data_IF_955662227349
#
_entry.id   IF_955662227349
#
_cell.length_a   1.000
_cell.length_b   1.000
_cell.length_c   1.000
_cell.angle_alpha   90.00
_cell.angle_beta   90.00
_cell.angle_gamma   90.00
#
_symmetry.space_group_name_H-M   'P 1'
#
loop_
_entity.id
_entity.type
_entity.pdbx_description
1 polymer ?
#
# COMPACT_ATOMS: atom_id res chain seq x y z
N UNK A 1 5.86 13.52 40.37
CA UNK A 1 5.73 11.62 39.95
C UNK A 1 6.07 11.46 38.96
N UNK A 2 7.23 10.54 38.84
CA UNK A 2 7.16 9.84 37.54
C UNK A 2 5.87 9.36 36.87
N UNK A 3 5.43 10.31 35.65
CA UNK A 3 4.36 9.26 34.81
C UNK A 3 4.29 8.03 34.44
N UNK A 4 3.43 7.17 34.78
CA UNK A 4 3.62 5.89 33.98
C UNK A 4 4.27 5.75 32.85
N UNK A 5 4.83 5.16 32.50
CA UNK A 5 5.18 4.50 31.36
C UNK A 5 3.76 3.90 30.28
N UNK A 6 3.68 4.76 28.95
CA UNK A 6 2.97 4.43 27.95
C UNK A 6 3.34 2.70 27.62
N UNK A 7 2.40 1.85 27.88
CA UNK A 7 2.58 0.24 27.63
C UNK A 7 1.74 0.25 26.06
N UNK A 8 2.71 0.05 25.06
CA UNK A 8 2.31 -0.24 23.72
C UNK A 8 2.40 -1.91 23.40
N UNK A 9 1.46 -2.53 22.96
CA UNK A 9 1.32 -4.22 22.87
C UNK A 9 0.86 -4.49 21.15
N UNK A 10 2.20 -4.76 20.54
CA UNK A 10 2.21 -4.92 19.06
C UNK A 10 1.80 -6.41 18.72
N UNK A 11 0.10 -6.02 18.26
CA UNK A 11 -0.87 -7.23 18.09
C UNK A 11 -0.21 -8.17 16.81
N UNK A 12 -0.43 -9.72 16.88
CA UNK A 12 0.24 -10.46 15.35
C UNK A 12 -0.88 -9.65 14.55
N UNK A 13 -0.55 -9.56 12.90
CA UNK A 13 -1.86 -9.56 12.17
C UNK A 13 -2.28 -11.01 11.89
N UNK A 14 -3.62 -10.80 11.60
CA UNK A 14 -4.47 -11.96 11.23
C UNK A 14 -4.90 -12.17 9.67
N UNK A 15 -4.75 -10.83 9.04
CA UNK A 15 -5.25 -10.69 7.85
C UNK A 15 -4.54 -11.37 7.05
N UNK A 16 -5.00 -12.61 6.18
CA UNK A 16 -3.86 -13.16 5.59
C UNK A 16 -2.94 -12.65 4.54
N UNK A 17 -2.05 -13.16 4.29
CA UNK A 17 -0.23 -12.41 3.55
C UNK A 17 -0.22 -11.28 4.24
N UNK A 18 -0.87 -10.52 5.28
CA UNK A 18 -0.22 -9.47 6.21
C UNK A 18 1.03 -9.91 6.78
N UNK A 19 2.25 -9.62 6.05
CA UNK A 19 3.75 -9.71 6.67
C UNK A 19 4.25 -8.65 7.06
N UNK A 20 3.73 -7.52 6.86
CA UNK A 20 3.95 -5.65 7.47
C UNK A 20 3.89 -6.36 9.12
N UNK A 21 4.54 -4.95 9.82
CA UNK A 21 4.88 -4.80 10.88
C UNK A 21 4.02 -3.02 11.69
N UNK A 22 3.08 -2.48 12.52
CA UNK A 22 2.68 -1.52 12.66
C UNK A 22 4.28 -0.73 13.11
N UNK A 23 5.18 -1.49 14.33
CA UNK A 23 6.34 -1.25 14.67
C UNK A 23 7.06 -2.49 14.23
N UNK A 24 8.46 -1.78 14.26
CA UNK A 24 9.56 -2.52 13.40
C UNK A 24 10.46 -2.73 14.45
N UNK A 25 11.34 -3.93 14.65
CA UNK A 25 12.90 -3.83 15.63
C UNK A 25 13.58 -2.38 15.83
N UNK A 26 13.47 -1.82 15.03
CA UNK A 26 14.15 -0.52 14.76
C UNK A 26 13.78 0.95 15.59
N UNK A 27 12.07 0.81 15.32
CA UNK A 27 11.02 1.89 16.37
C UNK A 27 10.93 1.47 17.00
N UNK A 28 10.81 0.07 17.73
CA UNK A 28 10.71 -0.48 18.75
C UNK A 28 11.45 -0.41 19.87
N UNK A 29 12.99 -0.11 19.49
CA UNK A 29 14.01 0.27 19.96
C UNK A 29 13.94 1.79 20.30
N UNK A 30 13.46 2.77 19.75
CA UNK A 30 13.22 4.00 19.77
C UNK A 30 12.48 4.36 20.84
N UNK A 31 11.17 3.71 20.93
CA UNK A 31 10.42 3.76 22.10
C UNK A 31 10.77 3.39 23.33
N UNK A 32 11.35 1.85 23.38
CA UNK A 32 12.40 1.89 24.38
C UNK A 32 12.89 2.71 25.41
N UNK A 33 14.09 3.03 24.50
CA UNK A 33 14.94 4.23 24.82
C UNK A 33 14.45 5.78 25.23
N UNK A 34 13.41 6.00 24.62
CA UNK A 34 11.90 6.81 24.85
C UNK A 34 11.27 6.84 26.63
N UNK A 35 11.50 5.55 27.17
CA UNK A 35 10.56 4.78 28.26
C UNK A 35 9.14 4.25 28.10
N UNK A 36 9.03 3.98 27.04
CA UNK A 36 7.78 2.99 26.74
C UNK A 36 7.55 1.65 27.24
N UNK A 37 7.21 0.82 27.36
CA UNK A 37 6.86 -0.59 27.87
C UNK A 37 6.64 -0.95 26.41
N UNK A 38 7.07 -2.08 25.58
CA UNK A 38 6.31 -2.67 24.44
C UNK A 38 6.66 -4.09 24.96
N UNK A 39 4.81 -4.80 24.49
CA UNK A 39 4.67 -6.28 24.22
C UNK A 39 4.89 -6.24 23.23
N UNK A 40 5.40 -7.53 22.26
CA UNK A 40 5.43 -7.74 21.03
C UNK A 40 4.86 -9.33 20.88
N UNK A 41 3.46 -9.56 20.18
CA UNK A 41 3.41 -11.06 19.86
C UNK A 41 4.03 -11.81 19.26
N UNK A 42 4.11 -12.61 19.11
CA UNK A 42 4.96 -13.80 18.61
C UNK A 42 3.59 -13.85 16.67
N UNK A 43 4.25 -13.98 15.98
CA UNK A 43 3.47 -13.79 14.63
C UNK A 43 4.16 -14.42 13.91
N UNK A 44 3.64 -15.69 13.00
CA UNK A 44 3.80 -16.78 12.17
C UNK A 44 4.11 -15.72 10.54
N UNK A 45 3.34 -15.10 10.72
CA UNK A 45 2.91 -14.38 9.00
C UNK A 45 4.45 -12.77 8.82
N UNK A 46 4.73 -12.28 9.77
CA UNK A 46 5.82 -11.00 9.60
C UNK A 46 6.76 -11.55 9.22
N UNK A 47 6.82 -10.54 8.53
CA UNK A 47 8.63 -10.68 7.67
C UNK A 47 9.46 -10.57 8.83
N UNK A 48 9.43 -10.22 9.92
CA UNK A 48 10.05 -9.36 11.39
C UNK A 48 10.47 -11.32 11.60
N UNK A 49 11.58 -11.29 12.33
CA UNK A 49 11.72 -12.54 13.20
C UNK A 49 11.57 -11.89 14.62
N UNK A 50 10.91 -12.77 15.11
CA UNK A 50 10.51 -12.42 16.93
C UNK A 50 11.66 -12.07 17.34
N UNK A 51 13.04 -12.76 17.33
CA UNK A 51 14.29 -12.61 18.06
C UNK A 51 15.08 -10.99 17.21
N UNK A 52 14.44 -11.03 16.55
CA UNK A 52 14.68 -9.35 16.40
C UNK A 52 13.98 -8.27 17.30
N UNK A 53 13.14 -8.41 18.19
CA UNK A 53 12.04 -7.99 18.58
C UNK A 53 12.73 -8.03 20.01
N UNK A 54 12.66 -8.92 20.28
CA UNK A 54 13.46 -9.73 21.43
C UNK A 54 15.41 -9.08 21.99
N UNK A 55 15.95 -9.32 21.06
CA UNK A 55 17.15 -8.54 20.87
C UNK A 55 17.39 -6.70 21.02
N UNK A 56 16.12 -6.28 21.06
CA UNK A 56 16.23 -4.83 21.27
C UNK A 56 15.25 -4.39 22.77
N UNK A 57 14.98 -5.17 23.12
CA UNK A 57 14.62 -5.50 24.87
C UNK A 57 12.89 -5.48 24.39
N UNK A 58 12.35 -5.79 23.45
CA UNK A 58 10.80 -5.87 23.73
C UNK A 58 10.14 -7.10 24.73
N UNK A 59 8.88 -7.30 25.31
CA UNK A 59 8.44 -7.88 25.86
C UNK A 59 7.59 -9.38 24.75
N UNK A 60 8.06 -9.90 24.76
CA UNK A 60 7.48 -11.22 23.77
C UNK A 60 6.66 -11.74 24.46
N UNK A 61 4.81 -11.56 24.06
CA UNK A 61 4.06 -12.66 24.02
C UNK A 61 3.40 -13.40 23.08
N UNK A 62 2.54 -14.52 23.00
CA UNK A 62 1.92 -15.04 22.57
C UNK A 62 1.03 -14.53 22.11
N UNK A 63 0.75 -15.23 20.63
CA UNK A 63 -0.10 -14.55 19.36
C UNK A 63 -1.22 -14.26 20.06
N UNK A 64 -2.10 -13.25 19.76
CA UNK A 64 -3.55 -13.32 20.25
C UNK A 64 -3.91 -12.73 21.89
N UNK A 65 -2.75 -12.93 22.71
CA UNK A 65 -2.48 -12.67 23.92
C UNK A 65 -3.55 -11.35 24.33
N UNK A 66 -3.65 -10.40 23.29
CA UNK A 66 -3.60 -8.64 23.33
C UNK A 66 -5.25 -8.86 24.23
N UNK A 67 -6.16 -9.74 23.77
CA UNK A 67 -7.61 -10.05 24.01
C UNK A 67 -7.95 -10.16 25.30
N UNK A 68 -6.68 -10.56 26.41
CA UNK A 68 -6.73 -10.63 27.35
C UNK A 68 -6.10 -9.96 28.35
N UNK A 69 -5.06 -9.29 27.65
CA UNK A 69 -3.94 -8.10 28.34
C UNK A 69 -4.83 -7.16 29.27
N UNK A 70 -4.24 -6.24 30.39
CA UNK A 70 -4.76 -5.98 31.00
C UNK A 70 -4.90 -4.37 30.26
N UNK A 71 -6.03 -3.62 30.34
CA UNK A 71 -7.11 -2.53 29.64
C UNK A 71 -5.87 -1.25 29.62
N UNK A 72 -4.96 -1.09 30.33
CA UNK A 72 -3.62 0.28 30.11
C UNK A 72 -2.78 -0.21 29.36
N UNK A 73 -2.91 -1.44 28.73
CA UNK A 73 -2.11 -1.42 27.53
C UNK A 73 -2.76 -0.61 25.94
N UNK A 74 -2.51 -0.55 25.31
CA UNK A 74 -2.73 0.68 23.83
C UNK A 74 -2.23 -1.08 22.98
N UNK A 75 -3.26 -1.38 22.53
CA UNK A 75 -3.30 -2.38 21.41
C UNK A 75 -2.91 -2.08 19.71
N UNK A 76 -1.57 -2.52 19.63
CA UNK A 76 -1.48 -1.33 17.88
C UNK A 76 -0.73 -2.67 16.84
N UNK A 77 -1.70 -2.28 16.02
CA UNK A 77 -1.71 -3.11 15.04
C UNK A 77 -1.29 -2.32 13.57
N UNK A 78 -1.75 -2.72 12.52
CA UNK A 78 -1.74 -2.79 10.79
C UNK A 78 -3.48 -2.52 10.69
N UNK A 79 -3.86 -3.92 10.14
CA UNK A 79 -5.34 -4.35 9.76
C UNK A 79 -5.80 -4.52 10.72
N UNK A 80 -7.43 -4.58 10.08
CA UNK A 80 -8.55 -4.78 10.29
C UNK A 80 -8.34 -6.03 11.46
N UNK A 81 -9.84 -6.22 12.44
CA UNK A 81 -9.96 -7.20 13.09
C UNK A 81 -10.64 -8.23 12.43
N UNK A 82 -10.15 -9.67 12.75
CA UNK A 82 -11.20 -10.74 12.03
C UNK A 82 -12.89 -10.11 12.29
N UNK A 83 -13.56 -10.53 11.15
CA UNK A 83 -15.12 -9.94 11.33
C UNK A 83 -15.89 -10.97 12.04
N UNK A 84 -15.31 -12.11 12.22
CA UNK A 84 -16.13 -13.46 13.14
C UNK A 84 -15.68 -12.48 14.43
N UNK A 85 -15.18 -12.05 14.87
CA UNK A 85 -14.68 -11.61 16.11
C UNK A 85 -15.77 -10.72 16.45
N UNK A 86 -16.80 -10.84 17.68
CA UNK A 86 -17.65 -9.61 17.78
C UNK A 86 -18.07 -9.23 19.24
N UNK A 87 -16.65 -9.61 20.47
CA UNK A 87 -16.75 -9.15 21.90
C UNK A 87 -16.11 -7.76 21.55
N UNK A 88 -16.83 -7.34 22.88
CA UNK A 88 -16.40 -5.71 22.90
C UNK A 88 -14.86 -5.46 23.16
N UNK A 89 -14.66 -4.56 22.50
CA UNK A 89 -13.27 -3.73 22.61
C UNK A 89 -13.12 -3.72 23.80
N UNK A 90 -12.16 -3.72 24.85
CA UNK A 90 -12.30 -2.82 26.15
C UNK A 90 -11.12 -1.79 26.21
N UNK A 91 -9.41 -1.82 25.25
CA UNK A 91 -8.66 -1.30 24.80
C UNK A 91 -8.88 -0.03 24.32
N UNK A 92 -7.53 0.67 24.33
CA UNK A 92 -7.61 1.55 23.26
C UNK A 92 -6.74 1.31 22.17
N UNK A 93 -7.38 1.14 21.15
CA UNK A 93 -6.41 0.52 19.58
C UNK A 93 -6.08 1.49 18.74
N UNK A 94 -5.01 1.42 17.75
CA UNK A 94 -4.58 1.68 16.89
C UNK A 94 -4.21 0.90 15.65
N UNK A 95 -4.85 1.49 14.37
CA UNK A 95 -4.75 0.18 13.75
C UNK A 95 -5.63 1.01 12.17
N UNK A 96 -5.68 0.59 10.90
CA UNK A 96 -6.67 0.69 10.24
C UNK A 96 -7.60 -0.26 10.12
N UNK A 97 -8.83 0.34 10.50
CA UNK A 97 -10.05 -0.31 10.74
C UNK A 97 -10.65 -0.44 9.40
N UNK A 98 -10.67 0.62 8.62
CA UNK A 98 -11.87 0.77 7.09
C UNK A 98 -13.33 0.76 7.68
N UNK A 99 -13.61 1.22 8.82
CA UNK A 99 -14.96 1.91 9.22
C UNK A 99 -15.44 3.68 9.06
N UNK A 100 -14.95 4.13 8.60
CA UNK A 100 -15.58 5.33 8.31
C UNK A 100 -15.61 5.50 7.05
N UNK A 101 -15.73 5.31 6.19
CA UNK A 101 -16.17 5.72 4.98
C UNK A 101 -16.99 4.72 4.12
N UNK A 102 -18.25 4.34 5.19
CA UNK A 102 -19.12 3.25 4.99
C UNK A 102 -18.73 2.05 4.38
N UNK A 103 -17.67 1.39 4.82
CA UNK A 103 -17.76 0.38 3.76
C UNK A 103 -18.49 -1.62 4.28
N UNK A 104 -18.30 -2.01 3.86
CA UNK A 104 -19.98 -2.80 4.33
C UNK A 104 -19.39 -3.52 5.40
N UNK A 105 -20.26 -3.70 6.44
CA UNK A 105 -19.98 -4.11 8.09
C UNK A 105 -19.38 -3.23 8.77
N UNK A 106 -19.06 -1.83 8.42
CA UNK A 106 -18.18 -0.80 9.24
C UNK A 106 -19.32 -0.64 10.96
N UNK A 107 -20.39 -0.78 10.74
CA UNK A 107 -21.26 -0.53 11.79
C UNK A 107 -20.71 -1.77 12.87
N UNK A 108 -20.76 -2.93 12.83
CA UNK A 108 -20.25 -4.27 13.56
C UNK A 108 -18.92 -4.01 13.56
N UNK A 109 -18.14 -3.64 13.38
CA UNK A 109 -16.20 -3.70 13.53
C UNK A 109 -16.80 -2.00 14.33
N UNK A 110 -17.38 -1.24 13.95
CA UNK A 110 -17.19 0.05 15.37
C UNK A 110 -18.30 0.12 16.36
N UNK A 111 -19.55 -0.69 16.78
CA UNK A 111 -20.17 -1.14 17.86
C UNK A 111 -19.50 -1.57 19.08
N UNK A 112 -18.44 -2.48 18.51
CA UNK A 112 -17.35 -3.39 19.67
C UNK A 112 -16.92 -2.06 20.39
N UNK A 113 -16.55 -0.79 20.42
CA UNK A 113 -15.37 -0.11 20.96
C UNK A 113 -16.24 0.53 22.08
N UNK A 114 -17.52 0.84 21.96
CA UNK A 114 -18.40 1.49 22.92
C UNK A 114 -18.63 0.53 23.97
N UNK A 115 -19.51 -0.85 23.19
CA UNK A 115 -19.72 -1.63 23.93
C UNK A 115 -18.81 -2.28 25.24
N UNK A 116 -17.14 -2.08 25.09
CA UNK A 116 -16.17 -2.49 26.25
C UNK A 116 -15.95 -0.87 26.43
N UNK A 117 -16.51 0.57 26.24
CA UNK A 117 -15.48 1.30 26.42
C UNK A 117 -14.34 1.51 26.31
N UNK A 118 -13.95 1.11 25.07
CA UNK A 118 -12.77 0.89 24.21
C UNK A 118 -12.68 2.66 23.53
N UNK A 119 -11.56 2.76 22.65
CA UNK A 119 -11.54 3.38 21.76
C UNK A 119 -10.54 3.09 20.43
N UNK A 120 -10.92 3.55 19.59
CA UNK A 120 -10.08 3.43 18.10
C UNK A 120 -9.26 5.47 17.50
N UNK A 121 -7.51 5.04 17.30
CA UNK A 121 -7.52 5.81 16.95
C UNK A 121 -6.90 5.10 15.36
N UNK A 122 -7.48 5.74 14.52
CA UNK A 122 -7.49 4.75 12.39
C UNK A 122 -5.97 5.77 12.40
N UNK A 123 -5.34 5.28 12.06
CA UNK A 123 -4.28 5.19 11.40
C UNK A 123 -4.17 5.65 9.97
N UNK A 124 -5.59 5.39 9.60
CA UNK A 124 -5.81 6.38 7.87
C UNK A 124 -6.11 7.47 8.35
N UNK A 125 -6.78 8.14 9.50
CA UNK A 125 -6.75 9.73 9.31
C UNK A 125 -5.78 10.43 10.45
N UNK A 126 -4.95 9.70 10.99
CA UNK A 126 -3.28 10.48 11.91
C UNK A 126 -3.25 11.47 10.86
N UNK A 127 -3.29 13.05 10.90
CA UNK A 127 -3.06 13.46 10.41
C UNK A 127 -1.83 14.71 11.65
N UNK A 128 -1.44 15.45 10.66
CA UNK A 128 -0.62 17.03 11.23
C UNK A 128 -1.54 17.86 11.22
N UNK A 129 -0.78 19.23 11.87
CA UNK A 129 -1.63 20.30 12.04
C UNK A 129 -1.90 21.01 10.95
N UNK A 130 -1.62 20.58 9.37
CA UNK A 130 -1.82 21.09 8.31
C UNK A 130 -2.72 19.74 7.32
N UNK A 131 -3.38 19.57 7.78
CA UNK A 131 -4.22 18.00 7.38
C UNK A 131 -3.82 17.34 6.21
N UNK A 132 -1.96 16.87 6.87
CA UNK A 132 -1.32 15.73 6.15
C UNK A 132 -1.17 14.66 6.68
N UNK A 133 -1.35 13.72 6.64
CA UNK A 133 -1.82 11.96 6.83
C UNK A 133 -0.22 11.89 7.45
N UNK A 134 -0.20 11.51 9.03
CA UNK A 134 1.28 11.76 8.86
C UNK A 134 2.37 9.96 8.68
N UNK A 135 1.76 9.10 8.47
CA UNK A 135 2.36 8.31 7.83
C UNK A 135 1.30 7.45 6.87
N UNK A 136 2.00 6.56 5.71
CA UNK A 136 0.99 6.05 4.76
C UNK A 136 2.51 4.89 3.80
N UNK A 137 1.63 4.30 3.55
CA UNK A 137 2.28 3.20 2.65
C UNK A 137 3.11 3.68 1.18
N UNK A 138 3.09 4.83 0.75
CA UNK A 138 2.87 5.52 -0.63
C UNK A 138 4.08 5.19 -1.08
N UNK A 139 5.02 5.50 -0.39
CA UNK A 139 6.43 5.57 -1.21
C UNK A 139 6.83 3.51 -1.75
N UNK A 140 6.42 2.97 -0.78
CA UNK A 140 6.72 1.44 -1.61
C UNK A 140 5.68 1.07 -2.12
N UNK A 141 4.25 1.53 -2.37
CA UNK A 141 3.49 1.29 -3.35
C UNK A 141 3.60 1.87 -4.39
N UNK A 142 4.42 2.96 -4.92
CA UNK A 142 4.41 3.28 -5.99
C UNK A 142 6.08 2.58 -6.54
N UNK A 143 7.05 1.89 -5.87
CA UNK A 143 8.27 1.00 -5.57
C UNK A 143 7.93 -0.12 -6.27
N UNK A 144 7.25 -0.74 -5.33
CA UNK A 144 6.69 -2.14 -5.81
C UNK A 144 5.49 -2.03 -7.27
N UNK A 145 4.70 -0.95 -7.32
CA UNK A 145 4.43 -1.06 -8.39
C UNK A 145 4.42 -0.66 -9.67
N UNK A 146 5.97 -0.27 -9.77
CA UNK A 146 6.68 0.10 -10.75
C UNK A 146 7.54 -1.13 -11.29
N UNK A 147 7.77 -1.99 -10.12
CA UNK A 147 8.55 -3.33 -10.07
C UNK A 147 7.93 -3.99 -11.26
N UNK A 148 6.32 -4.65 -10.82
CA UNK A 148 5.58 -5.21 -11.77
C UNK A 148 5.28 -4.85 -13.28
N UNK A 149 5.23 -3.38 -12.98
CA UNK A 149 5.17 -2.50 -14.20
C UNK A 149 6.27 -3.20 -14.91
N UNK A 150 7.89 -2.97 -14.75
CA UNK A 150 8.80 -4.06 -15.17
C UNK A 150 8.75 -4.70 -15.16
N UNK A 151 8.53 -6.17 -15.04
CA UNK A 151 8.41 -7.00 -14.84
C UNK A 151 7.53 -7.76 -15.72
N UNK A 152 6.13 -7.24 -16.13
CA UNK A 152 5.25 -7.33 -16.91
C UNK A 152 5.83 -6.49 -18.16
N UNK A 153 6.40 -5.73 -18.34
CA UNK A 153 6.69 -5.19 -19.76
C UNK A 153 7.97 -6.29 -20.26
N UNK A 154 8.84 -6.50 -19.50
CA UNK A 154 10.01 -7.25 -19.66
C UNK A 154 9.56 -8.96 -19.85
N UNK A 155 8.53 -9.42 -19.60
CA UNK A 155 8.02 -10.45 -19.45
C UNK A 155 7.12 -10.48 -21.05
N UNK A 156 6.43 -9.37 -21.36
CA UNK A 156 5.70 -9.32 -22.64
C UNK A 156 7.21 -9.19 -23.80
N UNK A 157 8.12 -8.55 -23.70
CA UNK A 157 9.04 -8.55 -24.58
C UNK A 157 9.96 -10.08 -24.81
N UNK A 158 10.16 -11.22 -24.14
CA UNK A 158 10.44 -12.21 -23.56
C UNK A 158 9.83 -13.66 -24.45
N UNK A 159 8.30 -13.08 -23.60
CA UNK A 159 7.15 -14.05 -24.41
C UNK A 159 6.37 -14.01 -25.52
N UNK A 160 6.75 -12.33 -26.16
CA UNK A 160 5.66 -11.86 -27.47
C UNK A 160 4.12 -11.51 -26.99
N UNK A 161 3.85 -10.59 -27.36
CA UNK A 161 2.75 -9.49 -26.78
C UNK A 161 0.95 -9.82 -28.21
N UNK A 162 0.87 -11.20 -28.04
CA UNK A 162 0.24 -11.83 -28.91
C UNK A 162 -0.80 -11.97 -27.59
N UNK A 163 -2.47 -12.15 -27.58
CA UNK A 163 -3.14 -12.84 -27.39
C UNK A 163 -3.08 -14.12 -26.96
N UNK A 164 -2.88 -14.66 -25.70
CA UNK A 164 -2.60 -15.87 -25.12
C UNK A 164 -2.78 -16.63 -23.88
N UNK A 165 -2.95 -17.89 -23.73
CA UNK A 165 -2.79 -18.21 -21.82
C UNK A 165 -2.18 -18.07 -21.12
N UNK A 166 -1.88 -18.23 -20.07
CA UNK A 166 -0.82 -18.27 -18.99
C UNK A 166 0.28 -19.04 -19.27
N UNK A 167 1.27 -19.78 -19.27
CA UNK A 167 2.65 -20.44 -19.47
C UNK A 167 2.89 -20.39 -20.67
N UNK A 168 4.14 -21.37 -20.98
CA UNK A 168 4.68 -21.47 -22.17
C UNK A 168 4.53 -21.42 -23.62
N UNK A 169 4.46 -20.53 -23.99
CA UNK A 169 4.06 -20.23 -25.19
C UNK A 169 4.07 -19.09 -26.25
N UNK A 170 4.22 -18.47 -27.42
CA UNK A 170 4.11 -17.31 -27.84
C UNK A 170 2.62 -16.48 -27.24
N UNK A 171 2.99 -15.43 -26.15
CA UNK A 171 2.31 -14.90 -25.63
C UNK A 171 1.20 -15.56 -24.32
N UNK A 172 1.37 -14.84 -23.39
CA UNK A 172 0.82 -15.52 -21.81
C UNK A 172 1.00 -13.80 -20.76
N UNK A 173 0.16 -14.31 -19.53
CA UNK A 173 -0.06 -13.28 -18.48
C UNK A 173 1.36 -13.40 -17.93
N UNK A 174 1.88 -12.72 -17.04
CA UNK A 174 2.91 -12.61 -15.76
C UNK A 174 2.72 -13.41 -14.99
N UNK A 175 3.09 -14.68 -14.73
CA UNK A 175 3.20 -15.01 -13.71
C UNK A 175 2.90 -14.75 -12.19
N UNK A 176 2.63 -15.30 -11.39
CA UNK A 176 2.62 -14.82 -9.60
C UNK A 176 3.81 -14.22 -9.27
N UNK A 177 3.80 -13.14 -8.35
CA UNK A 177 4.79 -12.70 -7.69
C UNK A 177 4.62 -12.99 -6.11
N UNK A 178 5.61 -13.41 -5.29
CA UNK A 178 5.87 -13.21 -3.59
C UNK A 178 6.23 -12.19 -3.39
N UNK A 179 6.06 -11.54 -1.80
CA UNK A 179 6.88 -10.75 -0.76
C UNK A 179 7.70 -11.03 -1.07
N UNK A 180 9.08 -10.02 -1.25
CA UNK A 180 10.87 -9.83 -1.43
C UNK A 180 10.91 -10.23 0.14
N UNK A 181 11.93 -10.56 0.77
CA UNK A 181 12.69 -10.73 2.05
C UNK A 181 13.42 -8.90 1.61
N UNK A 182 13.73 -8.27 0.66
CA UNK A 182 14.52 -7.04 0.80
C UNK A 182 14.34 -6.46 -0.34
N UNK A 183 15.09 -4.89 -0.22
CA UNK A 183 14.91 -3.99 -1.47
C UNK A 183 16.11 -4.74 -2.50
N UNK A 184 16.99 -5.22 -2.10
CA UNK A 184 18.09 -5.47 -3.01
C UNK A 184 17.57 -6.86 -3.61
N UNK A 185 17.03 -7.44 -3.16
CA UNK A 185 16.39 -8.69 -4.19
C UNK A 185 15.29 -8.58 -5.27
N UNK A 186 14.67 -7.69 -4.22
CA UNK A 186 13.53 -7.04 -5.56
C UNK A 186 14.24 -6.65 -6.89
N UNK A 187 14.95 -5.25 -6.65
CA UNK A 187 15.92 -4.89 -7.57
C UNK A 187 16.67 -5.71 -8.72
N UNK A 188 17.28 -6.89 -8.06
CA UNK A 188 18.03 -7.73 -8.65
C UNK A 188 17.26 -8.48 -9.62
N UNK A 189 16.16 -8.75 -8.91
CA UNK A 189 15.17 -9.66 -9.79
C UNK A 189 14.76 -9.23 -10.69
N UNK A 190 14.13 -7.67 -10.65
CA UNK A 190 13.44 -7.52 -11.36
C UNK A 190 14.56 -6.70 -13.13
N UNK A 191 16.44 -6.57 -12.16
CA UNK A 191 16.77 -5.96 -13.20
C UNK A 191 17.20 -7.09 -14.05
N UNK A 192 17.40 -8.57 -13.61
CA UNK A 192 17.47 -9.49 -14.32
C UNK A 192 16.65 -9.65 -15.65
N UNK A 193 15.55 -9.49 -15.33
CA UNK A 193 14.08 -10.04 -16.50
C UNK A 193 14.45 -8.60 -17.53
N UNK A 194 15.06 -7.27 -16.60
CA UNK A 194 15.11 -6.12 -17.69
C UNK A 194 15.91 -6.01 -18.73
N UNK A 195 17.50 -6.97 -18.05
CA UNK A 195 18.47 -7.39 -18.96
C UNK A 195 17.77 -7.94 -20.01
N UNK A 196 17.45 -9.32 -19.53
CA UNK A 196 17.17 -10.37 -20.88
C UNK A 196 16.40 -9.52 -21.94
N UNK A 197 15.17 -8.71 -21.13
CA UNK A 197 14.16 -7.91 -22.46
C UNK A 197 14.62 -6.73 -22.97
N UNK A 198 15.89 -5.95 -22.67
CA UNK A 198 16.86 -5.20 -23.38
C UNK A 198 17.74 -5.90 -24.81
N UNK A 199 18.01 -7.17 -24.33
CA UNK A 199 18.60 -8.07 -24.96
C UNK A 199 17.42 -8.60 -26.37
N UNK A 200 16.87 -8.75 -26.12
CA UNK A 200 15.95 -9.75 -26.58
C UNK A 200 15.07 -7.90 -27.81
N UNK A 201 14.75 -6.56 -27.47
CA UNK A 201 14.56 -5.59 -27.71
C UNK A 201 15.68 -4.75 -28.30
N UNK A 202 16.49 -5.04 -29.31
CA UNK A 202 17.62 -4.24 -29.32
C UNK A 202 18.12 -3.04 -28.35
N UNK A 203 18.60 -3.87 -26.63
CA UNK A 203 18.64 -2.50 -25.94
C UNK A 203 17.69 -1.20 -25.87
N UNK A 204 16.41 -1.51 -26.21
CA UNK A 204 15.85 0.03 -26.00
C UNK A 204 15.05 -0.14 -24.49
N UNK A 205 15.28 0.46 -23.85
CA UNK A 205 14.74 0.78 -22.36
C UNK A 205 13.42 0.97 -22.56
N UNK A 206 12.08 0.75 -22.11
CA UNK A 206 10.95 1.58 -22.12
C UNK A 206 10.76 2.65 -22.00
N UNK A 207 9.77 3.57 -22.27
CA UNK A 207 9.24 4.75 -21.97
C UNK A 207 7.92 4.73 -20.90
N UNK A 208 8.37 5.04 -19.82
CA UNK A 208 8.02 5.03 -18.77
C UNK A 208 7.11 6.51 -18.01
N UNK A 209 6.18 6.49 -17.85
CA UNK A 209 4.91 7.60 -17.50
C UNK A 209 4.62 7.28 -16.19
N UNK A 210 4.83 8.24 -15.22
CA UNK A 210 4.20 8.16 -13.81
C UNK A 210 3.00 9.64 -13.79
N UNK A 211 2.31 8.83 -13.67
CA UNK A 211 0.93 10.16 -13.24
C UNK A 211 0.85 10.52 -11.56
N UNK A 212 1.34 12.02 -10.96
CA UNK A 212 1.26 12.47 -9.80
C UNK A 212 3.13 11.64 -9.06
N UNK A 213 3.64 12.36 -10.02
CA UNK A 213 5.53 12.06 -9.66
C UNK A 213 5.77 12.85 -8.41
N UNK A 214 5.47 13.72 -7.92
CA UNK A 214 5.52 14.81 -6.48
C UNK A 214 5.45 14.23 -5.41
N UNK A 215 4.07 13.25 -5.80
CA UNK A 215 3.84 12.02 -4.16
C UNK A 215 4.69 11.19 -4.19
N UNK A 216 4.12 10.91 -2.50
CA UNK A 216 5.00 10.08 -1.73
C UNK A 216 5.23 8.02 -3.10
N UNK A 217 4.25 8.22 -3.82
CA UNK A 217 4.00 7.02 -4.51
C UNK A 217 4.89 7.36 -5.62
N UNK A 218 4.84 8.04 -6.65
CA UNK A 218 5.77 8.55 -7.85
C UNK A 218 7.09 8.67 -7.60
N UNK A 219 7.60 9.17 -6.51
CA UNK A 219 8.63 9.29 -6.04
C UNK A 219 9.24 7.75 -5.97
N UNK A 220 8.81 6.57 -5.44
CA UNK A 220 9.33 5.31 -5.24
C UNK A 220 9.07 4.74 -6.09
N UNK A 221 7.78 5.01 -7.14
CA UNK A 221 8.22 4.04 -8.88
C UNK A 221 9.18 4.80 -9.63
N UNK A 222 9.72 6.31 -9.63
CA UNK A 222 10.67 6.64 -9.78
C UNK A 222 11.72 6.49 -9.70
N UNK A 223 12.06 6.19 -7.61
CA UNK A 223 13.47 5.56 -7.76
C UNK A 223 13.99 4.09 -7.80
N UNK A 224 12.44 3.15 -7.96
CA UNK A 224 12.71 1.71 -8.79
C UNK A 224 13.45 1.60 -10.13
N UNK A 225 12.92 2.96 -10.81
CA UNK A 225 12.83 3.12 -12.38
C UNK A 225 14.84 3.27 -12.23
N UNK A 226 15.32 4.57 -11.55
CA UNK A 226 16.54 4.73 -11.27
C UNK A 226 17.44 3.52 -11.00
N UNK A 227 17.18 2.95 -9.74
CA UNK A 227 17.48 1.58 -8.97
C UNK A 227 17.81 0.62 -10.41
N UNK A 228 17.21 0.62 -10.82
CA UNK A 228 17.35 -0.61 -12.30
C UNK A 228 17.83 -0.32 -13.28
N UNK A 229 18.28 0.57 -13.42
CA UNK A 229 18.78 1.82 -14.41
C UNK A 229 18.19 2.23 -15.88
N UNK A 230 16.76 2.68 -15.64
CA UNK A 230 16.12 2.90 -16.72
C UNK A 230 16.77 4.58 -16.75
N UNK A 231 16.83 5.02 -18.04
CA UNK A 231 17.84 6.63 -18.24
C UNK A 231 16.72 7.57 -17.42
N UNK A 232 16.73 8.76 -17.06
CA UNK A 232 15.87 9.42 -16.76
C UNK A 232 14.77 10.15 -17.64
N UNK A 233 15.95 10.25 -18.97
CA UNK A 233 15.04 10.66 -20.25
C UNK A 233 14.15 9.61 -20.78
N UNK A 234 14.21 8.43 -20.31
CA UNK A 234 12.80 7.24 -20.33
C UNK A 234 11.83 7.64 -19.66
N UNK A 235 11.91 8.50 -18.51
CA UNK A 235 11.12 8.28 -17.24
C UNK A 235 10.35 9.93 -17.31
N UNK A 236 8.80 10.36 -18.03
CA UNK A 236 8.10 10.99 -17.81
C UNK A 236 7.64 10.87 -16.33
N UNK A 237 7.66 12.60 -16.07
CA UNK A 237 7.43 12.69 -14.41
C UNK A 237 6.06 13.76 -14.75
N UNK A 238 4.59 13.38 -14.69
CA UNK A 238 3.94 13.88 -14.91
C UNK A 238 3.03 14.27 -13.24
N UNK A 239 2.71 15.55 -12.65
CA UNK A 239 1.66 16.29 -11.73
C UNK A 239 0.65 16.54 -12.35
N UNK A 240 -0.04 18.10 -11.23
CA UNK A 240 -1.47 18.38 -11.44
C UNK A 240 -0.80 19.81 -12.83
N UNK A 241 0.24 20.03 -12.73
CA UNK A 241 0.41 20.91 -14.49
C UNK A 241 -0.04 20.28 -15.62
N UNK A 242 0.41 19.12 -15.58
CA UNK A 242 0.36 18.38 -16.65
C UNK A 242 -1.17 18.09 -17.17
N UNK A 243 -2.00 16.98 -15.75
CA UNK A 243 -2.82 16.82 -15.98
C UNK A 243 -4.00 17.51 -15.94
N UNK A 244 -3.88 18.93 -15.26
CA UNK A 244 -4.89 19.60 -15.87
C UNK A 244 -5.60 20.25 -16.98
N UNK A 245 -4.59 20.25 -18.03
CA UNK A 245 -5.50 20.25 -19.70
C UNK A 245 -6.76 19.09 -19.43
N UNK A 246 -7.28 18.25 -18.86
CA UNK A 246 -7.99 17.34 -18.53
C UNK A 246 -7.74 16.10 -19.88
N UNK A 247 -7.91 14.60 -19.52
CA UNK A 247 -7.55 13.72 -20.68
C UNK A 247 -8.60 13.55 -21.75
N UNK A 248 -8.68 12.94 -22.68
CA UNK A 248 -7.41 11.60 -22.44
C UNK A 248 -6.58 12.33 -23.24
N UNK A 249 -5.09 11.35 -22.26
CA UNK A 249 -4.14 11.99 -22.70
C UNK A 249 -3.24 10.93 -23.70
N UNK A 250 -2.75 11.13 -24.73
CA UNK A 250 -2.10 10.37 -26.01
C UNK A 250 -0.81 10.00 -25.38
N UNK A 251 0.15 10.85 -24.48
CA UNK A 251 1.25 10.45 -23.74
C UNK A 251 1.37 9.38 -23.18
N UNK A 252 0.22 8.72 -22.68
CA UNK A 252 0.09 8.05 -21.89
C UNK A 252 0.01 6.49 -23.11
N UNK A 253 -0.59 6.77 -24.07
CA UNK A 253 -0.81 5.82 -25.21
C UNK A 253 0.77 5.58 -25.57
N UNK A 254 1.25 6.37 -25.98
CA UNK A 254 2.84 6.79 -26.54
C UNK A 254 3.64 6.40 -25.76
N UNK A 255 3.78 6.09 -24.30
CA UNK A 255 4.94 5.23 -23.24
C UNK A 255 4.32 3.57 -23.20
N UNK A 256 5.27 3.36 -23.07
CA UNK A 256 5.34 1.58 -23.00
C UNK A 256 4.82 1.37 -21.84
N UNK A 257 5.05 1.79 -20.53
CA UNK A 257 4.74 1.77 -18.83
C UNK A 257 4.34 2.98 -18.55
N UNK A 258 3.01 3.11 -17.95
CA UNK A 258 2.02 3.94 -17.28
C UNK A 258 2.17 3.67 -15.89
N UNK A 259 2.48 4.00 -14.72
CA UNK A 259 1.97 4.16 -13.73
C UNK A 259 0.98 5.21 -12.52
N UNK A 260 0.06 5.07 -12.64
CA UNK A 260 -0.66 5.82 -11.71
C UNK A 260 -0.68 6.11 -10.52
N UNK A 261 -0.36 7.35 -9.57
CA UNK A 261 -0.15 7.20 -8.35
C UNK A 261 -1.15 8.62 -7.54
N UNK A 262 -1.90 8.79 -8.77
CA UNK A 262 -3.54 9.80 -7.99
C UNK A 262 -4.73 8.92 -7.69
N UNK A 263 -5.38 8.98 -6.41
CA UNK A 263 -6.68 8.54 -6.89
C UNK A 263 -7.43 10.27 -6.55
N UNK A 264 -8.41 9.92 -8.25
CA UNK A 264 -9.90 10.62 -8.13
C UNK A 264 -11.14 9.86 -8.37
N UNK A 265 -11.96 10.43 -7.59
CA UNK A 265 -13.38 10.05 -7.82
C UNK A 265 -14.14 10.99 -8.21
N UNK A 266 -13.78 12.20 -8.64
CA UNK A 266 -14.63 12.96 -9.29
C UNK A 266 -15.00 12.77 -10.54
N UNK A 267 -16.32 13.00 -11.16
CA UNK A 267 -16.95 12.85 -12.56
C UNK A 267 -15.54 14.00 -13.49
N UNK A 268 -14.87 13.83 -14.05
CA UNK A 268 -14.06 14.44 -14.72
C UNK A 268 -13.49 13.36 -16.29
N UNK A 269 -13.13 14.13 -17.07
CA UNK A 269 -12.37 13.38 -18.20
C UNK A 269 -11.32 12.23 -17.94
N UNK A 270 -11.61 11.05 -18.38
CA UNK A 270 -10.85 9.87 -18.31
C UNK A 270 -9.20 10.42 -18.25
N UNK A 271 -8.26 9.72 -17.95
CA UNK A 271 -6.80 9.93 -18.47
C UNK A 271 -6.67 8.83 -19.60
N UNK A 272 -7.56 7.91 -19.84
CA UNK A 272 -7.80 6.95 -20.95
C UNK A 272 -8.69 6.81 -20.90
N UNK A 273 -9.20 5.68 -22.53
CA UNK A 273 -10.55 4.63 -22.90
C UNK A 273 -10.23 4.15 -23.50
N UNK A 274 -10.94 3.28 -23.84
CA UNK A 274 -10.94 2.22 -25.15
C UNK A 274 -10.60 2.86 -26.44
N UNK A 275 -10.94 3.98 -26.35
CA UNK A 275 -11.51 4.68 -27.93
C UNK A 275 -9.47 4.94 -28.53
N UNK A 276 -8.81 5.69 -27.51
CA UNK A 276 -7.57 6.10 -27.59
C UNK A 276 -6.61 4.46 -27.29
N UNK A 277 -6.93 3.77 -27.11
CA UNK A 277 -5.80 2.85 -26.69
C UNK A 277 -6.60 1.61 -27.79
N UNK A 278 -7.22 1.63 -28.95
CA UNK A 278 -7.80 0.77 -29.44
C UNK A 278 -6.49 1.52 -31.32
N UNK A 279 -5.49 1.55 -30.99
CA UNK A 279 -5.00 1.85 -32.05
C UNK A 279 -3.70 0.94 -32.41
N UNK A 280 -3.54 0.63 -33.50
CA UNK A 280 -2.73 -0.25 -34.29
C UNK A 280 -1.12 0.37 -34.05
N UNK A 281 -0.81 1.28 -33.43
CA UNK A 281 0.22 1.96 -33.36
C UNK A 281 0.41 2.41 -31.96
N UNK A 282 -0.81 2.06 -30.70
CA UNK A 282 0.05 2.16 -29.28
C UNK A 282 1.27 1.11 -29.30
N UNK A 283 2.17 2.03 -28.06
CA UNK A 283 3.10 1.57 -27.81
C UNK A 283 2.74 0.87 -25.75
N UNK A 284 1.96 1.53 -25.28
CA UNK A 284 1.44 1.16 -24.09
C UNK A 284 1.53 -0.47 -24.27
N UNK A 285 2.09 -1.15 -23.01
CA UNK A 285 1.83 -2.39 -23.03
C UNK A 285 1.46 -2.87 -21.52
N UNK A 286 1.80 -1.91 -20.43
CA UNK A 286 1.54 -1.81 -19.49
C UNK A 286 1.05 -0.98 -18.39
N UNK A 287 -0.02 -0.81 -17.45
CA UNK A 287 -0.35 0.18 -16.90
C UNK A 287 -0.34 -0.41 -15.52
N UNK A 288 0.24 0.16 -14.46
CA UNK A 288 0.30 -0.22 -13.04
C UNK A 288 -0.88 1.12 -12.41
N UNK A 289 -2.10 0.64 -11.88
CA UNK A 289 -3.06 1.72 -11.13
C UNK A 289 -2.48 1.46 -9.80
N UNK A 290 -1.58 2.10 -9.37
CA UNK A 290 -1.20 2.18 -7.92
C UNK A 290 -2.58 2.45 -6.57
N UNK A 291 -3.31 3.56 -7.54
CA UNK A 291 -4.63 3.99 -6.65
C UNK A 291 -5.68 3.68 -7.34
N UNK A 292 -5.44 2.09 -7.29
CA UNK A 292 -7.02 1.01 -7.91
C UNK A 292 -7.67 0.89 -6.78
N UNK A 293 -9.01 0.93 -7.10
CA UNK A 293 -10.40 0.89 -6.20
C UNK A 293 -11.36 0.66 -7.44
N UNK A 294 -11.50 -0.68 -7.12
CA UNK A 294 -12.63 -1.00 -7.85
C UNK A 294 -14.29 -0.91 -7.63
N UNK A 295 -13.84 -0.14 -6.33
CA UNK A 295 -15.23 0.26 -5.93
C UNK A 295 -15.27 2.10 -6.44
N UNK A 296 -14.55 2.50 -7.34
CA UNK A 296 -14.19 4.15 -7.07
C UNK A 296 -15.90 4.22 -8.72
N UNK A 297 -16.89 4.85 -8.61
CA UNK A 297 -17.93 5.28 -9.56
C UNK A 297 -16.84 6.14 -10.99
N UNK A 298 -15.99 6.51 -10.46
CA UNK A 298 -15.29 7.50 -11.53
C UNK A 298 -14.13 7.20 -11.84
N UNK A 299 -13.31 6.34 -12.19
CA UNK A 299 -12.35 5.64 -12.41
C UNK A 299 -11.53 6.57 -13.22
N UNK A 300 -10.48 7.40 -13.42
CA UNK A 300 -10.07 7.84 -14.08
C UNK A 300 -9.19 6.97 -15.34
N UNK A 301 -8.82 5.72 -15.02
CA UNK A 301 -8.64 4.64 -16.14
C UNK A 301 -9.34 3.89 -16.51
N UNK A 302 -10.74 3.86 -16.76
CA UNK A 302 -12.12 2.62 -17.44
C UNK A 302 -11.96 1.65 -17.97
N UNK A 303 -10.67 1.27 -17.51
CA UNK A 303 -10.42 -0.38 -18.77
C UNK A 303 -10.24 -1.45 -17.66
N UNK A 304 -10.23 -1.70 -17.01
CA UNK A 304 -10.45 -2.68 -16.07
C UNK A 304 -11.65 -2.79 -14.96
N UNK A 305 -11.93 -4.20 -14.58
CA UNK A 305 -13.11 -4.10 -13.30
C UNK A 305 -12.81 -5.18 -12.15
N UNK A 306 -11.14 -5.62 -12.25
CA UNK A 306 -10.76 -6.74 -11.56
C UNK A 306 -9.58 -6.40 -10.63
N UNK A 307 -9.53 -6.47 -9.42
CA UNK A 307 -8.52 -5.65 -8.76
C UNK A 307 -7.77 -7.33 -8.47
N UNK A 308 -6.42 -7.19 -9.51
CA UNK A 308 -5.57 -8.10 -9.32
C UNK A 308 -4.55 -8.43 -7.96
N UNK A 309 -4.36 -9.41 -7.66
CA UNK A 309 -4.02 -9.92 -6.48
C UNK A 309 -2.13 -10.59 -7.04
N UNK A 310 -1.25 -11.07 -5.68
CA UNK A 310 0.11 -11.61 -6.07
C UNK A 310 0.03 -12.69 -6.95
N UNK A 311 -0.77 -13.98 -6.46
CA UNK A 311 -0.68 -15.12 -7.75
C UNK A 311 -1.37 -14.59 -8.98
N UNK A 312 -1.96 -13.46 -9.35
CA UNK A 312 -2.18 -13.10 -10.80
C UNK A 312 -1.97 -11.69 -10.73
N UNK A 313 -1.31 -10.78 -11.17
CA UNK A 313 -0.79 -9.90 -10.97
C UNK A 313 -1.46 -9.20 -11.48
N UNK A 314 -1.45 -9.23 -13.14
CA UNK A 314 -1.88 -8.64 -13.91
C UNK A 314 -3.77 -8.68 -14.85
N UNK A 315 -3.80 -8.00 -14.96
CA UNK A 315 -5.34 -8.76 -16.08
C UNK A 315 -5.45 -7.94 -17.23
N UNK A 316 -5.85 -8.56 -18.21
CA UNK A 316 -5.72 -8.51 -19.74
C UNK A 316 -6.41 -6.94 -20.20
N UNK A 317 -6.53 -5.99 -20.37
CA UNK A 317 -7.74 -5.22 -21.07
C UNK A 317 -7.81 -5.43 -22.98
N UNK A 318 -8.79 -5.99 -22.90
CA UNK A 318 -9.65 -6.15 -24.07
C UNK A 318 -9.82 -5.16 -25.54
N UNK A 319 -9.13 -5.10 -26.00
CA UNK A 319 -8.87 -4.16 -27.18
C UNK A 319 -9.06 -4.93 -28.49
N UNK A 320 -9.27 -4.13 -29.56
CA UNK A 320 -10.06 -4.74 -30.61
C UNK A 320 -8.60 -4.65 -31.87
N UNK A 321 -7.42 -3.38 -31.09
CA UNK A 321 -6.51 -2.94 -31.91
C UNK A 321 -5.14 -3.25 -31.35
N UNK A 322 -4.14 -3.27 -31.85
CA UNK A 322 -2.55 -2.99 -30.96
C UNK A 322 -1.84 -3.84 -30.27
N UNK A 323 -0.92 -3.71 -29.78
CA UNK A 323 -0.37 -5.02 -28.71
C UNK A 323 -1.15 -5.15 -27.44
N UNK A 324 -0.57 -6.20 -26.88
CA UNK A 324 -1.33 -6.42 -25.54
C UNK A 324 -1.43 -5.73 -24.71
N UNK A 325 -2.39 -5.22 -23.42
CA UNK A 325 -2.13 -4.17 -22.60
C UNK A 325 -2.82 -5.32 -21.97
N UNK A 326 -2.05 -4.98 -20.29
CA UNK A 326 -2.18 -5.24 -19.18
C UNK A 326 -2.42 -4.44 -17.93
N UNK A 327 -3.10 -4.29 -17.42
CA UNK A 327 -3.50 -4.16 -15.53
C UNK A 327 -3.01 -4.45 -14.85
N UNK A 328 -2.10 -3.93 -14.03
CA UNK A 328 -1.87 -4.33 -12.38
C UNK A 328 -2.98 -3.25 -11.62
N UNK A 329 -3.59 -3.95 -10.83
CA UNK A 329 -4.30 -3.19 -10.15
C UNK A 329 -4.22 -3.70 -8.65
N UNK A 330 -3.70 -4.33 -8.21
CA UNK A 330 -3.47 -4.65 -6.51
C UNK A 330 -3.46 -3.75 -5.58
N UNK A 331 -4.42 -3.35 -4.83
CA UNK A 331 -4.59 -2.53 -3.46
C UNK A 331 -3.75 -2.58 -2.56
N UNK A 332 -2.51 -3.71 -2.43
CA UNK A 332 -2.25 -4.36 -1.25
C UNK A 332 -0.18 -4.13 -1.91
N UNK A 333 0.11 -3.52 -2.85
CA UNK A 333 1.65 -3.14 -3.31
C UNK A 333 2.52 -3.21 -2.29
N UNK A 334 2.37 -2.19 -1.10
CA UNK A 334 3.86 -2.75 -0.06
C UNK A 334 4.04 -3.43 0.43
N UNK A 335 2.75 -4.63 0.13
CA UNK A 335 3.15 -6.38 0.77
C UNK A 335 4.22 -6.94 0.44
N UNK A 336 4.24 -6.26 -1.59
CA UNK A 336 5.92 -6.81 -2.05
C UNK A 336 7.08 -6.33 -1.09
N UNK A 337 7.02 -5.69 -0.65
CA UNK A 337 8.16 -5.20 0.13
C UNK A 337 8.02 -5.20 1.92
N UNK A 338 7.47 -6.09 2.09
CA UNK A 338 6.84 -5.60 3.51
C UNK A 338 7.95 -5.12 4.87
N UNK A 339 9.28 -5.61 4.54
CA UNK A 339 9.94 -5.01 5.43
C UNK A 339 10.36 -3.82 5.48
N UNK A 340 10.80 -2.61 4.25
CA UNK A 340 11.25 -1.42 4.27
C UNK A 340 9.69 -1.00 4.13
N UNK A 341 8.87 -1.26 3.65
CA UNK A 341 6.99 -0.80 3.78
C UNK A 341 7.31 -0.43 5.24
N UNK A 342 7.36 -1.29 5.82
CA UNK A 342 6.98 -1.36 7.53
C UNK A 342 8.19 -0.25 8.39
N UNK A 343 9.14 -0.61 7.95
CA UNK A 343 10.41 0.59 8.39
C UNK A 343 10.05 2.08 8.51
N UNK A 344 9.86 2.00 6.80
CA UNK A 344 9.19 3.31 6.08
C UNK A 344 8.15 4.00 7.30
N UNK A 345 7.07 3.12 7.15
CA UNK A 345 5.84 3.44 7.58
C UNK A 345 5.87 3.66 8.79
N UNK A 346 6.72 2.88 10.10
CA UNK A 346 6.96 3.00 11.24
C UNK A 346 7.90 4.48 12.12
N UNK A 347 8.55 4.85 10.91
CA UNK A 347 9.50 5.93 10.96
C UNK A 347 8.85 7.07 11.03
N UNK A 348 7.78 7.19 9.60
CA UNK A 348 6.95 8.81 9.65
C UNK A 348 6.08 8.47 10.71
N UNK A 349 5.29 7.86 11.52
CA UNK A 349 4.70 7.32 12.36
C UNK A 349 4.78 7.89 13.88
N UNK A 350 6.99 7.39 14.16
CA UNK A 350 7.25 7.99 15.21
C UNK A 350 7.24 8.77 15.82
N UNK A 351 6.81 10.23 15.90
CA UNK A 351 6.91 11.49 15.79
C UNK A 351 5.48 11.67 16.36
N UNK A 352 4.57 10.82 16.23
CA UNK A 352 3.38 11.18 16.82
C UNK A 352 3.35 9.50 17.82
N UNK A 353 3.68 8.80 17.69
CA UNK A 353 3.75 7.70 18.41
C UNK A 353 4.54 8.15 20.11
N UNK A 354 5.98 8.80 19.87
CA UNK A 354 6.06 9.47 21.34
C UNK A 354 5.69 10.72 21.51
N UNK A 355 4.60 11.38 21.11
CA UNK A 355 3.26 12.38 21.66
C UNK A 355 2.17 11.30 22.48
N UNK A 356 2.51 9.87 22.56
CA UNK A 356 1.33 9.37 23.10
C UNK A 356 1.02 9.29 24.37
N UNK A 357 1.87 9.55 25.81
CA UNK A 357 1.88 10.50 26.77
C UNK A 357 1.25 11.27 27.26
N UNK A 358 1.09 12.28 25.98
CA UNK A 358 0.37 13.62 25.88
C UNK A 358 -0.95 13.50 24.86
N UNK A 359 -1.64 11.91 24.62
CA UNK A 359 -2.96 12.14 23.69
C UNK A 359 -3.81 12.46 24.08
N UNK A 360 -4.23 13.02 25.40
CA UNK A 360 -5.38 13.59 25.52
C UNK A 360 -5.25 15.46 25.37
N UNK A 361 -4.19 15.72 25.10
CA UNK A 361 -4.02 17.23 24.56
C UNK A 361 -3.28 17.28 23.49
N UNK A 362 -2.84 16.07 22.67
CA UNK A 362 -1.47 16.00 21.52
C UNK A 362 -2.69 16.74 20.54
N UNK A 363 -2.44 17.09 19.81
CA UNK A 363 -3.55 17.45 18.53
C UNK A 363 -4.24 16.54 17.41
N UNK A 364 -3.00 15.26 17.13
CA UNK A 364 -2.88 14.23 15.98
C UNK A 364 -3.72 13.26 17.24
N UNK A 365 -3.66 12.88 18.42
CA UNK A 365 -4.63 12.26 19.23
C UNK A 365 -5.66 12.28 19.43
N UNK A 366 -5.91 13.86 20.07
CA UNK A 366 -7.26 14.37 19.80
C UNK A 366 -8.20 14.56 18.72
N UNK A 367 -7.59 14.57 17.75
CA UNK A 367 -8.22 14.84 16.19
C UNK A 367 -8.63 13.21 15.68
N UNK A 368 -8.29 12.74 15.94
CA UNK A 368 -8.24 10.96 15.82
C UNK A 368 -9.62 10.03 16.64
N UNK A 369 -9.54 10.52 18.12
CA UNK A 369 -10.63 10.16 19.26
C UNK A 369 -11.56 11.22 18.86
N UNK A 370 -11.56 12.31 18.39
CA UNK A 370 -13.13 13.41 17.80
C UNK A 370 -13.33 12.73 16.83
N UNK A 371 -12.49 12.21 15.54
CA UNK A 371 -13.20 11.71 14.49
C UNK A 371 -13.82 10.08 15.24
N UNK A 372 -13.12 9.38 16.08
CA UNK A 372 -13.70 8.21 16.46
C UNK A 372 -15.31 8.68 17.30
N UNK A 373 -15.35 9.73 17.85
CA UNK A 373 -16.07 9.97 18.44
C UNK A 373 -17.74 10.29 17.65
N UNK A 374 -17.41 10.82 16.71
CA UNK A 374 -18.19 11.20 15.80
C UNK A 374 -18.73 10.18 15.03
N UNK A 375 -18.32 9.05 14.70
CA UNK A 375 -18.27 8.36 14.00
C UNK A 375 -19.30 6.84 14.97
N UNK A 376 -18.69 6.90 15.88
CA UNK A 376 -19.38 6.71 17.09
C UNK A 376 -21.20 6.93 17.14
N UNK A 377 -21.05 8.16 17.37
CA UNK A 377 -22.31 9.01 17.03
C UNK A 377 -23.34 8.80 16.12
N UNK A 378 -22.67 8.08 14.71
CA UNK A 378 -23.72 7.41 13.55
C UNK A 378 -24.46 6.59 14.37
N UNK A 379 -23.84 5.60 14.75
CA UNK A 379 -24.68 4.42 15.19
C UNK A 379 -25.65 4.57 15.61
N UNK A 380 -26.39 5.72 16.70
CA UNK A 380 -27.61 5.31 16.90
C UNK A 380 -28.80 6.18 15.90
N UNK A 381 -27.99 6.43 15.04
CA UNK A 381 -28.76 7.69 13.60
C UNK A 381 -29.68 6.69 12.65
N UNK A 382 -28.98 5.61 13.06
CA UNK A 382 -29.64 4.47 11.32
C UNK A 382 -30.65 3.18 12.43
#
# INVERSE_FOLDING_TARGET
MSKSPVILHLRAETKPLEARAALTPSTTKQLLDAGFEIYVEESSQSTFDIKEYEAVGAKIVPEGSWKTAPKERIIFGLKELPENETFPLIHEHIQFAHCYKDQAGWQDVLKRFPQGNGILYDLEFLENDQGRRVAAFGFYAGFAGAAIGVLDWSFKQLNGNTKGTKGEGKGGELPGVTPYPNENELIKDVKIELEKALTKNGGQYPKCLVIGALGRCGSGAIDLFKKIGIPDDNIAKWDMAETAKGGPFQEIVDSDIFINCIYLSKPIPPFINKEILNNENRKLTTIVDVSADTTNPHNPIPVYEIATVFNEPTVEVKLDKGPKLSVCSIDHLPSLLPREASEFFAKDLMPSLLELPNRDTSPVWVRAKQLFDKHVARLDKE
#
